data_IF_943744298062
#
_entry.id   IF_943744298062
#
_cell.length_a   1.000
_cell.length_b   1.000
_cell.length_c   1.000
_cell.angle_alpha   90.00
_cell.angle_beta   90.00
_cell.angle_gamma   90.00
#
_symmetry.space_group_name_H-M   'P 1'
#
loop_
_entity.id
_entity.type
_entity.pdbx_description
1 polymer ?
#
# COMPACT_ATOMS: atom_id res chain seq x y z
N UNK A 1 -11.72 -4.58 33.79
CA UNK A 1 -12.61 -5.93 33.26
C UNK A 1 -13.30 -5.29 32.27
N UNK A 2 -12.63 -5.31 30.70
CA UNK A 2 -13.36 -4.77 29.54
C UNK A 2 -14.74 -5.52 29.49
N UNK A 3 -15.73 -4.99 29.59
CA UNK A 3 -16.89 -5.73 29.24
C UNK A 3 -16.91 -6.03 27.32
N UNK A 4 -16.17 -6.91 26.84
CA UNK A 4 -16.05 -8.07 25.20
C UNK A 4 -17.74 -7.88 25.43
N UNK A 5 -18.91 -7.17 24.96
CA UNK A 5 -20.04 -7.45 24.07
C UNK A 5 -19.88 -7.14 23.27
N UNK A 6 -18.80 -7.81 22.77
CA UNK A 6 -19.03 -8.08 20.76
C UNK A 6 -19.92 -8.07 19.97
N UNK A 7 -20.68 -7.22 19.82
CA UNK A 7 -21.98 -7.37 18.88
C UNK A 7 -22.06 -7.95 17.40
N UNK A 8 -22.08 -9.37 17.20
CA UNK A 8 -22.05 -10.30 16.30
C UNK A 8 -22.34 -8.95 14.57
N UNK A 9 -23.29 -8.38 15.26
CA UNK A 9 -23.58 -7.09 14.08
C UNK A 9 -22.25 -6.39 13.65
N UNK A 10 -21.28 -5.70 14.71
CA UNK A 10 -20.35 -4.69 14.52
C UNK A 10 -19.28 -5.40 13.96
N UNK A 11 -19.30 -7.12 14.39
CA UNK A 11 -17.81 -7.70 14.01
C UNK A 11 -18.82 -7.67 12.16
N UNK A 12 -19.72 -8.12 11.76
CA UNK A 12 -20.16 -8.16 10.75
C UNK A 12 -19.94 -6.74 9.69
N UNK A 13 -20.33 -5.92 10.54
CA UNK A 13 -20.68 -4.73 9.83
C UNK A 13 -18.78 -4.42 9.61
N UNK A 14 -17.78 -4.21 10.48
CA UNK A 14 -16.47 -4.01 10.08
C UNK A 14 -16.12 -5.11 8.59
N UNK A 15 -16.57 -6.34 8.60
CA UNK A 15 -16.00 -7.26 7.97
C UNK A 15 -16.38 -6.89 6.21
N UNK A 16 -17.92 -6.58 6.06
CA UNK A 16 -18.30 -5.86 4.96
C UNK A 16 -18.55 -4.66 4.59
N UNK A 17 -17.89 -3.61 5.29
CA UNK A 17 -17.43 -2.70 5.09
C UNK A 17 -15.64 -3.04 4.52
N UNK A 18 -14.86 -3.16 5.59
CA UNK A 18 -13.21 -3.52 5.25
C UNK A 18 -13.95 -4.20 3.32
N UNK A 19 -14.56 -5.21 3.53
CA UNK A 19 -14.57 -5.81 2.03
C UNK A 19 -15.16 -5.02 0.83
N UNK A 20 -16.29 -3.57 0.60
CA UNK A 20 -16.65 -3.36 0.05
C UNK A 20 -15.72 -1.83 0.07
N UNK A 21 -14.90 -1.87 0.61
CA UNK A 21 -13.87 -0.25 0.88
C UNK A 21 -12.17 -1.01 0.10
N UNK A 22 -11.74 -1.82 0.67
CA UNK A 22 -10.54 -2.32 0.10
C UNK A 22 -10.54 -2.61 -1.24
N UNK A 23 -11.84 -3.21 -1.52
CA UNK A 23 -11.17 -3.11 -3.63
C UNK A 23 -11.10 -1.63 -4.07
N UNK A 24 -12.39 -0.75 -3.60
CA UNK A 24 -12.70 0.16 -4.89
C UNK A 24 -11.20 1.52 -4.34
N UNK A 25 -11.05 1.42 -2.88
CA UNK A 25 -10.32 2.50 -2.66
C UNK A 25 -8.76 2.07 -2.54
N UNK A 26 -8.45 0.97 -2.78
CA UNK A 26 -7.04 0.13 -2.97
C UNK A 26 -6.64 -0.49 -4.32
N UNK A 27 -7.41 -1.79 -4.68
CA UNK A 27 -7.03 -3.02 -5.05
C UNK A 27 -7.95 -1.98 -6.66
N UNK A 28 -8.73 -1.23 -6.66
CA UNK A 28 -9.12 -0.45 -7.70
C UNK A 28 -7.38 0.00 -8.78
N UNK A 29 -7.29 0.84 -8.17
CA UNK A 29 -5.88 1.66 -8.28
C UNK A 29 -4.78 0.81 -8.53
N UNK A 30 -4.50 -0.34 -7.81
CA UNK A 30 -3.31 -0.83 -7.48
C UNK A 30 -3.52 -1.74 -8.79
N UNK A 31 -4.94 -2.41 -9.43
CA UNK A 31 -4.59 -3.10 -10.74
C UNK A 31 -4.83 -1.82 -11.91
N UNK A 32 -5.43 -1.23 -12.19
CA UNK A 32 -5.01 -0.10 -12.93
C UNK A 32 -3.60 0.14 -13.08
N UNK A 33 -2.81 0.25 -12.29
CA UNK A 33 -1.54 0.92 -12.28
C UNK A 33 -0.71 -0.69 -12.61
N UNK A 34 -0.90 -1.76 -12.17
CA UNK A 34 0.23 -3.06 -12.28
C UNK A 34 -0.30 -3.26 -14.29
N UNK A 35 -1.96 -3.17 -14.27
CA UNK A 35 -1.64 -2.98 -15.60
C UNK A 35 -1.06 -2.11 -16.61
N UNK A 36 -1.56 -0.78 -16.32
CA UNK A 36 -0.71 0.36 -16.92
C UNK A 36 0.84 -0.01 -17.62
N UNK A 37 1.87 -0.46 -16.07
CA UNK A 37 3.12 -0.98 -15.67
C UNK A 37 3.19 -2.33 -16.97
N UNK A 38 2.52 -3.11 -16.82
CA UNK A 38 2.41 -4.00 -17.74
C UNK A 38 2.42 -4.32 -18.95
N UNK A 39 1.47 -3.37 -19.47
CA UNK A 39 1.31 -2.75 -20.76
C UNK A 39 1.81 -1.40 -21.11
N UNK A 40 2.36 -1.01 -20.54
CA UNK A 40 3.71 0.08 -20.95
C UNK A 40 4.86 -1.08 -21.16
N UNK A 41 5.56 -2.14 -20.17
CA UNK A 41 6.79 -3.09 -21.03
C UNK A 41 6.12 -3.73 -22.52
N UNK A 42 4.99 -4.30 -22.29
CA UNK A 42 4.89 -4.77 -23.61
C UNK A 42 4.62 -4.25 -24.62
N UNK A 43 4.72 -2.90 -24.59
CA UNK A 43 4.63 -2.36 -25.50
C UNK A 43 6.05 -1.41 -25.75
N UNK A 44 7.18 -1.66 -24.86
CA UNK A 44 8.23 -0.94 -25.13
C UNK A 44 9.41 -2.11 -25.01
N UNK A 45 8.98 -3.54 -25.41
CA UNK A 45 9.63 -4.88 -25.13
C UNK A 45 10.60 -5.04 -23.99
N UNK A 46 10.57 -4.19 -22.65
CA UNK A 46 10.90 -4.08 -21.64
C UNK A 46 12.23 -2.84 -21.81
N UNK A 47 12.30 -2.10 -22.57
CA UNK A 47 13.18 -0.68 -22.62
C UNK A 47 13.15 -0.01 -21.31
N UNK A 48 11.59 0.66 -21.03
CA UNK A 48 11.57 1.35 -19.84
C UNK A 48 12.71 1.22 -18.37
N UNK A 49 12.64 -0.70 -17.89
CA UNK A 49 13.08 -0.77 -16.94
C UNK A 49 14.45 -0.96 -17.45
N UNK A 50 14.78 -0.65 -19.02
CA UNK A 50 16.52 -0.72 -19.11
C UNK A 50 16.83 0.79 -18.22
N UNK A 51 15.65 2.01 -19.32
CA UNK A 51 15.97 3.45 -18.85
C UNK A 51 16.23 3.65 -17.08
N UNK A 52 15.30 2.81 -16.70
CA UNK A 52 15.46 3.55 -15.17
C UNK A 52 16.26 2.75 -14.14
N UNK A 53 16.83 1.91 -14.91
CA UNK A 53 18.23 1.54 -14.41
C UNK A 53 19.25 2.01 -15.25
N UNK A 54 19.18 2.43 -15.89
CA UNK A 54 20.28 3.80 -16.47
C UNK A 54 20.15 5.03 -15.78
N UNK A 55 19.19 5.46 -15.33
CA UNK A 55 18.86 6.54 -14.96
C UNK A 55 18.74 6.19 -12.72
N UNK A 56 19.47 5.64 -12.07
CA UNK A 56 19.25 5.08 -10.68
C UNK A 56 19.79 6.09 -9.90
N UNK A 57 19.54 7.63 -10.34
CA UNK A 57 19.93 8.63 -9.27
C UNK A 57 18.80 9.45 -9.69
N UNK A 58 17.77 9.18 -10.40
CA UNK A 58 16.31 9.91 -10.19
C UNK A 58 15.40 8.93 -9.91
N UNK A 59 15.73 8.27 -9.38
CA UNK A 59 14.51 6.90 -8.62
C UNK A 59 14.00 7.62 -7.28
N UNK A 60 14.46 7.68 -6.27
CA UNK A 60 13.93 8.74 -4.95
C UNK A 60 13.42 9.79 -5.29
N UNK A 61 13.68 10.63 -6.03
CA UNK A 61 12.61 11.63 -6.59
C UNK A 61 11.39 11.22 -7.16
N UNK A 62 11.71 10.75 -7.94
CA UNK A 62 10.43 9.98 -8.67
C UNK A 62 9.58 9.35 -7.85
N UNK A 63 10.31 8.57 -7.28
CA UNK A 63 9.52 7.68 -6.09
C UNK A 63 8.48 8.53 -5.17
N UNK A 64 9.46 10.31 -4.04
CA UNK A 64 9.06 11.09 -3.67
C UNK A 64 7.40 11.66 -4.43
N UNK A 65 7.77 12.02 -5.50
CA UNK A 65 6.84 12.60 -6.92
C UNK A 65 5.52 11.70 -6.91
N UNK A 66 5.53 10.38 -6.81
CA UNK A 66 4.29 9.48 -6.97
C UNK A 66 3.90 9.32 -5.48
N UNK A 67 4.41 9.69 -4.42
CA UNK A 67 3.90 9.53 -2.71
C UNK A 67 2.96 11.18 -2.66
N UNK A 68 3.58 11.82 -3.73
CA UNK A 68 2.87 13.07 -3.11
C UNK A 68 1.39 13.01 -4.15
N UNK A 69 1.05 12.16 -4.75
CA UNK A 69 -0.26 11.97 -5.34
C UNK A 69 -1.23 12.09 -4.25
N UNK A 70 -2.61 12.63 -4.31
CA UNK A 70 -3.26 12.62 -3.07
C UNK A 70 -3.71 11.14 -3.39
N UNK A 71 -4.33 10.41 -1.99
CA UNK A 71 -4.60 8.70 -1.46
C UNK A 71 -3.14 8.23 -1.44
N UNK A 72 -2.94 7.15 -1.62
CA UNK A 72 -2.22 6.40 -1.75
C UNK A 72 -1.63 5.64 -2.69
N UNK A 73 -2.44 5.50 -4.08
CA UNK A 73 -2.35 5.10 -5.44
C UNK A 73 -0.86 5.48 -5.97
N UNK A 74 -0.19 5.88 -5.83
CA UNK A 74 1.31 6.55 -6.52
C UNK A 74 2.27 6.05 -5.50
N UNK A 75 1.88 5.62 -4.45
CA UNK A 75 3.13 5.47 -3.54
C UNK A 75 2.88 3.45 -3.13
N UNK A 76 1.52 2.84 -3.51
CA UNK A 76 1.21 1.50 -4.01
C UNK A 76 2.41 0.98 -5.93
N UNK A 77 2.64 1.82 -6.43
CA UNK A 77 3.46 1.78 -7.50
C UNK A 77 4.27 1.55 -7.72
N UNK A 78 5.54 2.19 -6.18
CA UNK A 78 6.61 2.12 -5.94
C UNK A 78 6.71 -0.08 -5.86
N UNK A 79 5.87 -0.58 -4.59
CA UNK A 79 5.74 -1.71 -4.46
C UNK A 79 6.39 -2.97 -5.44
N UNK A 80 5.74 -3.17 -6.55
CA UNK A 80 5.82 -3.98 -7.36
C UNK A 80 6.90 -3.45 -8.40
N UNK A 81 7.16 -2.58 -8.44
CA UNK A 81 8.44 -2.08 -9.23
C UNK A 81 9.93 -2.25 -8.38
N UNK A 82 9.71 -2.32 -7.08
CA UNK A 82 10.79 -3.02 -5.92
C UNK A 82 11.08 -4.01 -6.20
N UNK A 83 10.17 -5.20 -6.01
CA UNK A 83 10.05 -6.25 -6.03
C UNK A 83 10.37 -6.94 -7.26
N UNK A 84 10.23 -6.05 -8.29
CA UNK A 84 10.53 -6.56 -10.13
C UNK A 84 12.35 -6.32 -10.13
N UNK A 85 12.57 -5.93 -8.59
CA UNK A 85 14.22 -5.52 -8.90
C UNK A 85 14.44 -3.97 -9.47
N UNK A 86 13.32 -3.38 -10.42
CA UNK A 86 13.43 -2.00 -10.96
C UNK A 86 13.88 -1.08 -10.21
N UNK A 87 13.17 -0.89 -9.10
CA UNK A 87 13.11 0.75 -8.38
C UNK A 87 14.39 -0.43 -6.81
N UNK A 88 14.78 1.54 -5.71
CA UNK A 88 15.72 0.98 -5.10
C UNK A 88 15.00 0.71 -3.63
N UNK A 89 15.39 0.25 -2.81
CA UNK A 89 14.42 0.53 -1.40
C UNK A 89 14.59 2.10 -1.03
N UNK A 90 15.68 2.82 -1.53
CA UNK A 90 15.36 4.22 -1.00
C UNK A 90 14.21 4.70 -1.96
N UNK A 91 14.00 4.32 -2.85
CA UNK A 91 12.69 5.03 -3.86
C UNK A 91 11.78 4.71 -3.27
N UNK A 92 11.42 3.14 -2.63
CA UNK A 92 10.61 3.09 -1.48
C UNK A 92 9.81 3.80 -0.14
N UNK A 93 11.12 3.92 -0.01
CA UNK A 93 11.22 4.78 1.44
C UNK A 93 10.84 6.23 0.95
N UNK A 94 11.15 6.79 -0.17
CA UNK A 94 10.82 7.91 -0.52
C UNK A 94 9.28 8.42 -0.85
N UNK A 95 8.96 7.00 -1.41
CA UNK A 95 7.26 6.92 -1.84
C UNK A 95 6.50 7.25 -0.73
N UNK A 96 6.46 6.43 0.05
CA UNK A 96 5.90 6.02 1.62
C UNK A 96 6.35 7.39 1.73
N UNK A 97 7.11 7.64 2.59
CA UNK A 97 7.54 8.93 3.33
C UNK A 97 6.87 10.15 2.76
N UNK A 98 6.56 10.27 1.55
CA UNK A 98 5.82 11.40 0.97
C UNK A 98 4.26 11.09 0.86
N UNK A 99 3.78 9.54 0.79
CA UNK A 99 2.58 9.51 0.49
C UNK A 99 1.92 10.64 1.26
N UNK A 100 0.87 11.29 0.95
CA UNK A 100 -0.40 12.21 0.71
C UNK A 100 -1.30 11.51 1.86
N UNK A 101 -1.51 10.35 1.08
CA UNK A 101 -2.89 9.47 1.34
C UNK A 101 -4.29 9.77 1.36
N UNK A 102 -5.22 9.67 1.66
CA UNK A 102 -6.38 10.00 1.52
C UNK A 102 -7.08 11.00 2.87
N UNK A 103 -5.73 11.17 3.36
CA UNK A 103 -5.98 12.91 4.85
C UNK A 103 -6.09 13.52 3.97
N UNK A 104 -5.04 13.75 3.21
CA UNK A 104 -5.10 14.86 2.28
C UNK A 104 -6.42 15.28 1.49
N UNK A 105 -7.37 14.87 1.26
CA UNK A 105 -8.07 15.64 0.90
C UNK A 105 -8.74 16.42 2.16
N UNK A 106 -8.86 16.20 3.13
CA UNK A 106 -9.10 16.78 3.77
C UNK A 106 -8.45 17.71 4.36
N UNK A 107 -7.13 17.41 4.51
CA UNK A 107 -6.20 18.84 4.76
C UNK A 107 -6.18 19.74 3.42
N UNK A 108 -6.11 19.42 2.49
CA UNK A 108 -6.20 20.05 1.19
C UNK A 108 -7.50 21.28 0.77
N UNK A 109 -8.77 20.81 1.59
CA UNK A 109 -10.18 21.23 1.94
C UNK A 109 -9.47 22.44 2.56
N UNK A 110 -9.78 21.84 4.41
CA UNK A 110 -9.83 22.57 5.09
C UNK A 110 -8.59 23.76 5.39
N UNK A 111 -7.46 22.78 5.29
CA UNK A 111 -6.15 23.74 5.73
C UNK A 111 -4.91 23.50 4.09
N UNK A 112 -5.64 24.37 3.95
CA UNK A 112 -4.35 24.11 2.43
C UNK A 112 -3.23 24.90 2.54
N UNK A 113 -3.28 25.68 3.17
CA UNK A 113 -1.85 26.33 3.35
C UNK A 113 -1.06 25.74 4.28
N UNK A 114 -1.66 25.14 5.49
CA UNK A 114 -0.42 23.61 6.16
C UNK A 114 -0.53 21.99 5.54
N UNK A 115 -1.67 22.48 4.32
CA UNK A 115 -1.22 21.19 3.79
C UNK A 115 -0.09 21.45 2.80
N UNK A 116 0.08 22.78 2.28
CA UNK A 116 1.41 22.63 1.11
C UNK A 116 2.78 22.98 1.80
N UNK A 117 2.71 23.11 3.08
CA UNK A 117 3.90 22.86 4.29
C UNK A 117 4.04 21.82 4.34
N UNK A 118 3.15 21.17 5.00
CA UNK A 118 3.62 19.76 5.25
C UNK A 118 3.97 18.84 4.41
N UNK A 119 3.06 18.55 3.25
CA UNK A 119 3.34 17.80 2.43
C UNK A 119 4.72 18.24 1.79
N UNK A 120 5.00 19.93 1.41
CA UNK A 120 6.28 20.34 0.71
C UNK A 120 7.28 19.50 2.24
N UNK A 121 7.52 19.80 3.15
CA UNK A 121 8.34 19.18 4.30
C UNK A 121 8.60 17.57 4.13
N UNK A 122 7.49 16.99 4.12
CA UNK A 122 7.14 15.76 3.90
C UNK A 122 7.86 15.09 2.32
N UNK A 123 8.02 15.82 1.77
CA UNK A 123 8.50 15.39 -0.21
C UNK A 123 9.97 16.09 0.23
N UNK A 124 10.51 16.67 0.86
CA UNK A 124 11.97 17.12 1.15
C UNK A 124 12.68 16.47 2.03
N UNK A 125 11.77 15.90 2.94
CA UNK A 125 12.29 14.93 4.02
C UNK A 125 12.26 13.77 3.21
N UNK A 126 11.43 12.98 2.44
CA UNK A 126 11.49 11.85 1.67
C UNK A 126 12.49 11.85 0.77
N UNK A 127 12.89 12.56 -0.32
CA UNK A 127 13.63 12.74 -1.24
C UNK A 127 14.90 12.81 -0.30
N UNK A 128 15.63 13.81 0.32
CA UNK A 128 16.59 13.62 1.14
C UNK A 128 17.14 12.25 2.05
N UNK A 129 16.19 11.42 2.34
CA UNK A 129 16.17 10.36 3.48
C UNK A 129 16.13 9.34 1.87
N UNK A 130 15.47 8.89 1.19
CA UNK A 130 15.33 8.06 0.85
C UNK A 130 16.81 8.13 -0.69
N UNK A 131 17.66 9.46 -0.64
CA UNK A 131 18.70 9.42 -1.24
C UNK A 131 19.71 8.89 -0.19
N UNK A 132 19.57 8.89 1.11
CA UNK A 132 20.65 9.24 2.16
C UNK A 132 20.84 7.70 2.46
N UNK A 133 19.32 7.12 2.33
CA UNK A 133 19.31 5.31 1.61
C UNK A 133 20.44 4.55 0.82
N UNK A 134 20.23 5.21 -0.18
CA UNK A 134 20.62 4.71 -1.51
C UNK A 134 21.92 4.69 -1.44
N UNK A 135 22.74 6.17 -1.04
CA UNK A 135 24.07 6.36 -0.85
C UNK A 135 24.82 5.86 0.55
N UNK A 136 24.30 5.99 0.80
CA UNK A 136 24.97 5.48 2.71
C UNK A 136 24.87 3.74 2.47
N UNK A 137 23.77 3.29 1.48
CA UNK A 137 23.51 2.03 1.71
C UNK A 137 22.84 1.53 3.37
N UNK A 138 22.08 2.96 3.87
CA UNK A 138 21.54 2.23 5.02
C UNK A 138 20.73 1.97 4.69
N UNK A 139 20.83 0.21 4.35
CA UNK A 139 20.49 -0.91 4.92
C UNK A 139 21.19 -1.53 6.28
N UNK A 140 20.53 -1.08 7.29
CA UNK A 140 21.23 -1.47 8.49
C UNK A 140 21.21 -2.65 8.53
N UNK A 141 22.66 -3.15 8.82
CA UNK A 141 23.12 -4.86 8.74
C UNK A 141 22.87 -4.83 10.08
N UNK A 142 22.75 -4.24 11.12
CA UNK A 142 22.90 -4.45 12.19
C UNK A 142 20.69 -4.48 12.74
N UNK A 143 20.19 -3.51 11.84
CA UNK A 143 18.58 -3.96 11.47
C UNK A 143 17.83 -5.09 11.64
N UNK A 144 18.99 -5.20 10.00
CA UNK A 144 18.87 -6.31 9.18
C UNK A 144 18.62 -7.87 10.50
N UNK A 145 20.28 -7.93 11.18
CA UNK A 145 20.27 -8.79 11.96
C UNK A 145 19.49 -9.10 13.15
N UNK A 146 18.99 -7.97 13.72
CA UNK A 146 17.80 -8.16 14.34
C UNK A 146 16.24 -8.12 14.09
N UNK A 147 16.17 -8.43 12.73
CA UNK A 147 14.80 -8.57 12.30
C UNK A 147 14.48 -9.94 11.54
N UNK A 148 16.16 -10.58 11.36
CA UNK A 148 16.49 -11.48 11.38
C UNK A 148 16.10 -12.84 12.23
N UNK A 149 16.33 -12.31 13.61
CA UNK A 149 15.28 -12.93 15.20
C UNK A 149 14.32 -13.11 15.08
N UNK A 150 13.41 -11.70 14.70
CA UNK A 150 11.73 -11.72 15.10
C UNK A 150 10.89 -12.27 13.86
N UNK A 151 11.24 -12.67 12.35
CA UNK A 151 10.76 -13.27 11.40
C UNK A 151 11.42 -14.28 10.65
N UNK A 152 10.96 -15.41 10.99
CA UNK A 152 10.70 -16.60 9.53
C UNK A 152 10.00 -16.22 8.83
N UNK A 153 10.44 -15.92 7.15
CA UNK A 153 8.93 -15.49 6.10
C UNK A 153 7.82 -16.74 6.54
N UNK A 154 6.81 -16.53 6.71
CA UNK A 154 5.48 -17.16 6.77
C UNK A 154 5.47 -18.03 5.22
N UNK A 155 6.41 -18.35 4.37
CA UNK A 155 6.06 -19.48 3.57
C UNK A 155 6.81 -20.89 3.82
N UNK A 156 5.92 -21.63 3.14
CA UNK A 156 6.38 -23.19 3.60
C UNK A 156 7.32 -23.73 3.19
N UNK A 157 8.62 -23.18 3.77
CA UNK A 157 9.70 -24.40 4.48
C UNK A 157 10.60 -24.14 3.06
N UNK A 158 11.47 -23.19 2.72
CA UNK A 158 12.66 -23.42 1.56
C UNK A 158 13.09 -22.00 1.65
N UNK A 159 13.06 -20.76 2.42
CA UNK A 159 13.63 -19.52 1.51
C UNK A 159 14.84 -19.35 2.28
N UNK A 160 16.09 -19.16 2.31
CA UNK A 160 17.10 -18.03 3.04
C UNK A 160 17.02 -16.61 2.20
N UNK A 161 16.44 -15.52 2.59
CA UNK A 161 16.50 -14.39 2.18
C UNK A 161 17.91 -13.45 2.07
N UNK A 162 18.25 -12.80 1.26
CA UNK A 162 19.35 -11.71 0.71
C UNK A 162 18.51 -10.46 1.80
N UNK A 163 20.10 -9.94 1.56
CA UNK A 163 19.83 -9.00 2.89
C UNK A 163 18.95 -6.94 1.77
N UNK A 164 18.28 -6.68 2.43
CA UNK A 164 17.99 -5.72 1.85
C UNK A 164 19.10 -4.34 1.80
N UNK A 165 19.98 -4.69 2.34
CA UNK A 165 21.32 -4.13 2.54
C UNK A 165 22.14 -4.09 1.04
N UNK A 166 21.32 -4.94 -0.19
CA UNK A 166 21.85 -5.14 -1.35
C UNK A 166 20.94 -4.91 -2.38
N UNK A 167 20.45 -3.60 -1.81
CA UNK A 167 19.74 -2.90 -2.38
C UNK A 167 18.00 -3.44 -3.33
N UNK A 168 17.93 -4.22 -3.01
CA UNK A 168 17.39 -5.29 -4.33
C UNK A 168 16.28 -5.66 -2.61
N UNK A 169 14.88 -6.52 -3.24
CA UNK A 169 13.89 -7.13 -2.00
C UNK A 169 14.60 -8.48 -1.62
N UNK A 170 14.67 -8.64 -0.39
CA UNK A 170 14.68 -9.55 0.39
C UNK A 170 13.90 -11.21 0.52
N UNK A 171 13.74 -10.80 -1.00
CA UNK A 171 13.27 -12.79 -1.50
C UNK A 171 14.27 -13.67 -2.12
N UNK A 172 14.09 -14.56 -2.03
CA UNK A 172 15.27 -15.70 -2.47
C UNK A 172 15.32 -15.40 -3.80
N UNK A 173 17.07 -15.39 -3.86
CA UNK A 173 17.31 -15.43 -5.82
C UNK A 173 16.95 -16.22 -6.47
N UNK A 174 16.36 -15.33 -7.41
CA UNK A 174 15.51 -15.87 -8.43
C UNK A 174 16.71 -17.36 -9.42
N UNK A 175 17.00 -18.55 -8.97
CA UNK A 175 17.77 -19.15 -9.69
C UNK A 175 18.17 -18.89 -11.04
N UNK A 176 18.96 -18.71 -11.86
CA UNK A 176 19.10 -18.77 -12.85
C UNK A 176 19.03 -19.84 -13.58
N UNK A 177 18.13 -20.22 -14.50
CA UNK A 177 17.66 -21.61 -14.68
C UNK A 177 18.97 -22.83 -15.06
N UNK A 178 19.02 -23.35 -14.35
CA UNK A 178 19.96 -24.62 -14.44
C UNK A 178 19.60 -25.08 -16.00
N UNK A 179 19.99 -25.65 -16.70
CA UNK A 179 19.40 -26.04 -18.09
C UNK A 179 19.48 -27.28 -17.72
N UNK A 180 18.43 -27.99 -17.38
CA UNK A 180 18.31 -29.38 -17.87
C UNK A 180 16.88 -29.86 -17.30
N UNK A 181 15.73 -30.02 -18.35
CA UNK A 181 14.98 -31.29 -18.36
C UNK A 181 13.73 -30.80 -19.08
N UNK A 182 13.31 -31.24 -20.06
CA UNK A 182 11.87 -31.11 -20.60
C UNK A 182 10.50 -31.71 -20.73
N UNK A 183 9.89 -31.30 -19.86
CA UNK A 183 8.48 -31.97 -19.94
C UNK A 183 7.65 -30.72 -20.01
N UNK A 184 6.54 -30.21 -21.10
CA UNK A 184 5.61 -29.44 -21.42
C UNK A 184 4.18 -29.64 -20.64
N UNK A 185 4.09 -30.19 -19.22
CA UNK A 185 2.41 -30.02 -18.85
C UNK A 185 2.30 -29.40 -17.68
N UNK A 186 0.73 -28.79 -17.58
CA UNK A 186 0.74 -28.21 -16.59
C UNK A 186 0.20 -28.76 -15.07
N UNK A 187 1.91 -28.22 -14.45
CA UNK A 187 1.40 -29.16 -13.11
C UNK A 187 0.53 -28.48 -12.09
N UNK A 188 -0.38 -28.86 -11.68
CA UNK A 188 -1.60 -28.54 -11.20
C UNK A 188 -0.83 -29.04 -9.31
N UNK A 189 -0.96 -28.51 -8.05
CA UNK A 189 -0.62 -29.41 -7.32
C UNK A 189 -1.47 -30.49 -7.16
N UNK A 190 -0.81 -31.70 -6.76
CA UNK A 190 -1.66 -33.28 -7.15
C UNK A 190 -2.59 -33.64 -5.77
N UNK A 191 -2.71 -33.00 -5.40
CA UNK A 191 -4.10 -32.38 -4.52
C UNK A 191 -5.50 -31.82 -5.25
N UNK A 192 -5.63 -31.19 -6.62
CA UNK A 192 -6.35 -30.37 -6.97
C UNK A 192 -6.78 -31.17 -8.38
N UNK A 193 -8.10 -31.92 -8.78
CA UNK A 193 -8.25 -32.28 -9.71
C UNK A 193 -8.31 -31.53 -11.14
N UNK A 194 -7.67 -31.98 -12.18
CA UNK A 194 -7.39 -31.28 -13.29
C UNK A 194 -9.67 -31.48 -13.84
N UNK A 195 -10.17 -30.28 -13.68
CA UNK A 195 -11.33 -30.12 -14.51
C UNK A 195 -11.37 -28.96 -15.45
N UNK A 196 -11.73 -29.54 -16.55
CA UNK A 196 -12.03 -28.64 -17.82
C UNK A 196 -13.35 -27.35 -17.03
N UNK A 197 -13.92 -27.78 -16.25
CA UNK A 197 -14.98 -26.83 -16.06
C UNK A 197 -14.47 -25.39 -15.20
N UNK A 198 -13.36 -25.61 -14.06
CA UNK A 198 -13.17 -25.12 -13.15
C UNK A 198 -12.33 -24.08 -13.92
N UNK A 199 -11.37 -24.51 -14.87
CA UNK A 199 -10.78 -23.84 -16.25
C UNK A 199 -11.51 -22.73 -17.07
N UNK A 200 -12.60 -23.33 -17.64
CA UNK A 200 -13.24 -22.20 -18.41
C UNK A 200 -14.03 -21.25 -17.13
N UNK A 201 -14.53 -21.41 -16.04
CA UNK A 201 -15.29 -20.43 -15.23
C UNK A 201 -13.77 -19.84 -14.69
N UNK A 202 -12.68 -20.26 -14.62
CA UNK A 202 -11.63 -19.15 -13.92
C UNK A 202 -11.53 -18.24 -15.13
N UNK A 203 -11.68 -18.61 -15.74
CA UNK A 203 -11.40 -18.16 -17.63
C UNK A 203 -12.52 -16.65 -17.65
N UNK A 204 -13.54 -16.96 -17.26
CA UNK A 204 -15.14 -16.55 -17.37
C UNK A 204 -14.71 -15.24 -16.01
N UNK A 205 -14.60 -15.66 -15.07
CA UNK A 205 -14.20 -14.57 -13.82
C UNK A 205 -12.85 -13.63 -13.79
N UNK A 206 -11.90 -13.90 -14.68
CA UNK A 206 -10.93 -13.53 -14.90
C UNK A 206 -11.55 -12.08 -15.53
N UNK A 207 -12.45 -12.34 -16.79
CA UNK A 207 -12.72 -11.16 -17.76
C UNK A 207 -13.75 -10.42 -17.42
N UNK A 208 -14.46 -11.16 -16.34
CA UNK A 208 -15.46 -10.75 -14.92
C UNK A 208 -15.28 -9.72 -14.48
N UNK A 209 -13.76 -10.12 -13.31
CA UNK A 209 -13.14 -9.24 -13.05
C UNK A 209 -12.08 -8.00 -13.48
N UNK A 210 -12.17 -7.83 -14.43
CA UNK A 210 -11.53 -6.56 -15.32
C UNK A 210 -12.72 -5.57 -15.83
N UNK A 211 -13.69 -6.26 -16.06
CA UNK A 211 -15.25 -5.30 -16.01
C UNK A 211 -15.52 -5.01 -14.34
N UNK A 212 -15.51 -5.44 -13.62
CA UNK A 212 -15.57 -4.84 -12.38
C UNK A 212 -14.55 -3.72 -12.13
N UNK A 213 -13.37 -4.45 -12.02
CA UNK A 213 -12.05 -3.29 -11.64
C UNK A 213 -12.73 -1.96 -12.18
N UNK A 214 -12.60 -2.10 -13.88
CA UNK A 214 -12.87 -0.59 -14.21
C UNK A 214 -13.83 -0.19 -13.75
N UNK A 215 -15.06 -0.72 -12.92
CA UNK A 215 -16.11 0.03 -12.46
C UNK A 215 -15.61 0.28 -11.71
N UNK A 216 -14.62 -0.34 -10.85
CA UNK A 216 -14.30 0.42 -9.48
C UNK A 216 -13.74 1.33 -9.52
N UNK A 217 -12.59 1.24 -10.84
CA UNK A 217 -11.72 2.39 -10.98
C UNK A 217 -12.62 3.81 -11.09
N UNK A 218 -13.76 3.58 -11.72
CA UNK A 218 -14.66 4.89 -12.00
C UNK A 218 -14.90 5.37 -10.44
N UNK A 219 -15.67 4.26 -9.50
CA UNK A 219 -16.23 4.90 -8.40
C UNK A 219 -15.64 5.02 -7.43
N UNK A 220 -13.87 4.74 -7.85
CA UNK A 220 -12.63 5.22 -6.70
C UNK A 220 -12.50 6.40 -6.91
N UNK A 221 -12.45 6.59 -8.41
CA UNK A 221 -12.52 8.21 -9.07
C UNK A 221 -13.42 9.10 -8.55
N UNK A 222 -14.31 8.90 -8.81
CA UNK A 222 -15.85 9.75 -8.34
C UNK A 222 -15.54 9.83 -6.98
N UNK A 223 -15.21 9.11 -6.00
CA UNK A 223 -15.20 8.94 -4.41
C UNK A 223 -14.23 10.19 -3.93
N UNK A 224 -12.67 10.10 -4.76
CA UNK A 224 -11.85 11.03 -4.31
C UNK A 224 -12.39 12.65 -4.99
N UNK A 225 -13.42 12.17 -6.37
CA UNK A 225 -13.88 13.78 -6.68
C UNK A 225 -14.92 14.22 -5.83
N UNK A 226 -15.34 13.31 -4.68
CA UNK A 226 -16.37 13.84 -3.66
C UNK A 226 -15.52 14.14 -2.32
N UNK A 227 -14.24 14.49 -2.19
CA UNK A 227 -14.12 14.45 -0.98
C UNK A 227 -13.69 13.43 -0.45
N UNK A 228 -13.46 12.42 -0.88
CA UNK A 228 -13.57 11.04 0.16
C UNK A 228 -14.56 10.91 0.84
N UNK A 229 -15.92 11.28 0.70
CA UNK A 229 -17.49 10.90 1.89
C UNK A 229 -17.89 9.63 1.15
N UNK A 230 -17.65 9.00 2.67
CA UNK A 230 -18.19 7.15 2.17
C UNK A 230 -19.81 7.44 1.88
N UNK A 231 -19.69 6.07 1.08
CA UNK A 231 -20.94 6.44 -0.05
C UNK A 231 -21.86 5.48 0.95
N UNK A 232 -23.18 5.88 0.24
CA UNK A 232 -24.59 5.57 1.32
C UNK A 232 -24.31 4.16 0.85
N UNK A 233 -24.83 2.68 1.61
CA UNK A 233 -25.19 1.45 1.68
C UNK A 233 -26.70 1.50 0.34
N UNK A 234 -25.75 1.36 -0.60
CA UNK A 234 -27.24 1.10 -1.50
C UNK A 234 -26.95 -0.09 -2.83
N UNK A 235 -27.92 -0.68 -3.07
CA UNK A 235 -27.92 -1.66 -4.11
C UNK A 235 -28.54 -0.96 -5.55
N UNK A 236 -28.06 0.13 -6.15
CA UNK A 236 -28.73 0.40 -7.11
C UNK A 236 -27.72 1.11 -8.30
N UNK A 237 -28.32 1.71 -9.53
CA UNK A 237 -27.68 2.30 -10.51
C UNK A 237 -27.58 3.91 -10.16
N UNK A 238 -27.06 3.47 -8.91
CA UNK A 238 -26.30 5.49 -8.78
C UNK A 238 -24.52 4.95 -8.48
N UNK A 239 -24.12 6.35 -8.24
CA UNK A 239 -22.92 6.22 -7.75
C UNK A 239 -22.39 5.33 -6.46
N UNK A 240 -23.12 5.57 -5.41
CA UNK A 240 -23.31 4.75 -3.95
C UNK A 240 -23.21 3.18 -4.28
N UNK A 241 -24.64 2.95 -5.66
CA UNK A 241 -24.40 0.97 -6.00
C UNK A 241 -23.48 0.99 -6.50
N UNK A 242 -23.02 1.55 -7.31
CA UNK A 242 -21.68 1.27 -8.20
C UNK A 242 -20.52 0.85 -7.60
N UNK A 243 -19.80 1.66 -6.17
CA UNK A 243 -19.36 1.83 -5.22
C UNK A 243 -19.62 0.17 -4.76
N UNK A 244 -20.62 -0.19 -4.11
CA UNK A 244 -21.07 -0.80 -3.21
C UNK A 244 -20.72 -2.46 -4.18
N UNK A 245 -21.72 -2.20 -5.21
CA UNK A 245 -21.24 -3.66 -5.98
C UNK A 245 -20.27 -3.81 -6.33
N UNK A 246 -19.37 -2.72 -6.78
CA UNK A 246 -18.01 -2.98 -7.54
C UNK A 246 -17.05 -3.89 -6.05
N UNK A 247 -17.10 -3.11 -5.07
CA UNK A 247 -16.51 -3.14 -4.00
C UNK A 247 -16.70 -4.86 -3.47
N UNK A 248 -18.18 -4.80 -3.65
CA UNK A 248 -18.12 -6.30 -2.69
C UNK A 248 -17.94 -7.73 -3.94
N UNK A 249 -18.19 -7.06 -5.31
CA UNK A 249 -18.02 -8.24 -6.31
C UNK A 249 -16.74 -8.66 -6.35
N UNK A 250 -15.59 -7.52 -6.39
CA UNK A 250 -14.23 -7.21 -6.74
C UNK A 250 -13.46 -8.07 -5.98
N UNK A 251 -13.97 -7.81 -4.81
CA UNK A 251 -13.01 -8.62 -3.35
C UNK A 251 -13.21 -10.05 -3.78
N UNK A 252 -14.71 -10.20 -4.12
CA UNK A 252 -15.30 -12.15 -3.84
C UNK A 252 -14.38 -12.73 -4.85
N UNK A 253 -14.40 -12.14 -5.94
CA UNK A 253 -13.64 -12.18 -7.38
C UNK A 253 -12.28 -12.10 -7.06
N UNK A 254 -11.26 -11.15 -6.58
CA UNK A 254 -9.99 -11.63 -5.92
C UNK A 254 -10.00 -12.95 -4.99
N UNK A 255 -10.76 -12.77 -4.37
CA UNK A 255 -10.25 -14.02 -3.33
C UNK A 255 -10.65 -15.44 -4.10
N UNK A 256 -11.16 -15.08 -5.35
CA UNK A 256 -11.59 -16.76 -6.03
C UNK A 256 -10.30 -16.60 -6.46
N UNK A 257 -9.57 -15.83 -7.83
CA UNK A 257 -8.56 -15.28 -8.05
C UNK A 257 -7.45 -15.89 -7.29
N UNK A 258 -7.34 -15.21 -6.52
CA UNK A 258 -6.42 -15.87 -5.52
C UNK A 258 -6.29 -17.28 -4.60
N UNK A 259 -7.39 -17.78 -4.72
CA UNK A 259 -7.36 -19.29 -3.45
C UNK A 259 -7.64 -20.54 -4.88
N UNK A 260 -8.21 -19.93 -5.96
CA UNK A 260 -8.70 -20.98 -6.85
C UNK A 260 -8.26 -19.97 -8.32
N UNK A 261 -8.36 -19.09 -8.65
CA UNK A 261 -8.28 -18.90 -10.24
C UNK A 261 -6.49 -19.27 -10.18
N UNK A 262 -5.32 -19.04 -9.42
CA UNK A 262 -4.16 -18.81 -9.72
C UNK A 262 -4.05 -20.28 -9.64
N UNK A 263 -4.60 -21.12 -9.38
CA UNK A 263 -4.40 -22.81 -9.90
C UNK A 263 -4.50 -23.67 -10.60
N UNK A 264 -5.37 -23.07 -11.85
CA UNK A 264 -6.80 -23.02 -13.06
C UNK A 264 -6.03 -22.46 -14.30
N UNK A 265 -5.83 -20.89 -14.01
CA UNK A 265 -5.21 -20.15 -15.33
C UNK A 265 -3.98 -19.21 -14.62
N UNK A 266 -3.55 -19.80 -13.95
CA UNK A 266 -1.82 -18.97 -13.95
C UNK A 266 -1.13 -19.89 -13.99
N UNK A 267 -0.79 -19.56 -15.28
CA UNK A 267 0.44 -20.09 -15.45
C UNK A 267 1.88 -19.35 -15.35
N UNK A 268 2.86 -19.92 -14.45
CA UNK A 268 4.03 -18.80 -13.78
C UNK A 268 3.61 -18.79 -12.88
N UNK A 269 5.07 -19.17 -11.27
CA UNK A 269 4.83 -18.27 -10.20
C UNK A 269 5.09 -16.91 -10.63
N UNK A 270 4.68 -16.27 -9.57
CA UNK A 270 4.18 -14.81 -9.56
C UNK A 270 5.78 -14.25 -9.17
N UNK A 271 6.57 -13.63 -10.13
CA UNK A 271 8.00 -13.19 -10.34
C UNK A 271 8.45 -13.50 -11.75
N UNK A 272 8.65 -14.69 -12.45
CA UNK A 272 9.18 -14.89 -13.87
C UNK A 272 9.01 -13.82 -14.72
N UNK A 273 10.46 -13.04 -14.63
CA UNK A 273 10.03 -12.20 -15.73
C UNK A 273 9.80 -12.20 -17.31
N UNK A 274 10.68 -13.27 -17.74
CA UNK A 274 10.99 -12.98 -19.24
C UNK A 274 9.95 -13.46 -19.74
N UNK A 275 9.02 -14.41 -19.60
CA UNK A 275 7.82 -14.93 -20.59
C UNK A 275 6.76 -14.54 -20.05
N UNK A 276 6.57 -13.55 -19.75
CA UNK A 276 4.90 -12.40 -19.45
C UNK A 276 4.72 -11.85 -20.68
N UNK A 277 5.16 -10.97 -20.88
CA UNK A 277 5.14 -10.09 -21.77
C UNK A 277 5.23 -10.28 -23.30
N UNK A 278 5.08 -11.62 -23.80
CA UNK A 278 4.98 -11.84 -25.09
C UNK A 278 3.83 -12.05 -25.54
N UNK A 279 2.47 -11.90 -24.69
CA UNK A 279 1.00 -12.00 -25.04
C UNK A 279 0.46 -10.90 -24.07
N UNK A 280 -0.47 -9.92 -25.15
CA UNK A 280 -1.34 -9.72 -24.19
C UNK A 280 -2.07 -10.12 -23.16
N UNK A 281 -2.35 -11.16 -23.75
CA UNK A 281 -3.44 -12.34 -22.44
C UNK A 281 -3.24 -12.60 -21.56
N UNK A 282 -1.51 -12.77 -21.69
CA UNK A 282 -0.30 -13.25 -20.44
C UNK A 282 -0.23 -11.75 -19.50
N UNK A 283 -0.15 -10.84 -20.00
CA UNK A 283 -0.08 -9.42 -19.49
C UNK A 283 -1.33 -9.39 -18.23
N UNK A 284 -2.39 -9.43 -19.32
CA UNK A 284 -4.09 -9.17 -18.46
C UNK A 284 -4.03 -10.20 -17.40
N UNK A 285 -3.62 -11.56 -17.62
CA UNK A 285 -3.22 -12.74 -16.55
C UNK A 285 -2.78 -12.02 -15.41
N UNK A 286 -1.21 -12.30 -16.06
CA UNK A 286 -0.75 -11.38 -14.56
C UNK A 286 -1.14 -10.78 -13.87
N UNK A 287 -1.16 -9.61 -14.21
CA UNK A 287 -1.83 -8.30 -13.70
C UNK A 287 -3.20 -8.51 -12.93
N UNK A 288 -3.99 -9.10 -13.58
CA UNK A 288 -5.18 -9.62 -12.39
C UNK A 288 -4.61 -10.72 -11.34
N UNK A 289 -3.47 -11.67 -11.04
CA UNK A 289 -3.06 -12.18 -10.43
C UNK A 289 -2.25 -11.49 -9.32
N UNK A 290 -1.43 -10.74 -9.76
CA UNK A 290 -0.89 -10.14 -8.92
C UNK A 290 -1.67 -8.88 -8.21
N UNK A 291 -2.45 -8.25 -8.56
CA UNK A 291 -3.79 -7.48 -8.25
C UNK A 291 -4.68 -8.61 -7.24
N UNK A 292 -4.84 -9.51 -7.75
CA UNK A 292 -5.56 -10.58 -6.37
C UNK A 292 -5.18 -10.62 -5.39
N UNK A 293 -4.42 -11.11 -5.34
CA UNK A 293 -3.00 -11.14 -4.10
C UNK A 293 -3.08 -10.18 -3.35
N UNK A 294 -2.29 -8.84 -4.02
CA UNK A 294 -2.53 -7.50 -3.35
C UNK A 294 -4.15 -7.26 -2.67
N UNK A 295 -5.20 -7.57 -2.88
CA UNK A 295 -6.35 -7.54 -2.69
C UNK A 295 -6.86 -8.14 -1.22
N UNK A 296 -6.17 -9.57 -1.42
CA UNK A 296 -6.60 -10.44 -0.33
C UNK A 296 -5.71 -10.02 0.82
N UNK A 297 -4.37 -9.54 0.86
CA UNK A 297 -3.66 -8.96 1.83
C UNK A 297 -4.44 -7.90 2.28
N UNK A 298 -4.78 -6.84 1.70
CA UNK A 298 -4.98 -5.36 1.67
C UNK A 298 -6.45 -5.76 2.73
N UNK A 299 -7.53 -6.56 2.47
CA UNK A 299 -8.35 -7.01 3.45
C UNK A 299 -8.45 -7.69 4.48
N UNK A 300 -6.97 -8.37 4.55
CA UNK A 300 -6.33 -9.28 5.63
C UNK A 300 -5.81 -7.81 6.40
N UNK A 301 -5.44 -6.78 6.09
CA UNK A 301 -4.59 -5.77 6.79
C UNK A 301 -5.68 -4.73 7.98
N UNK A 302 -7.26 -4.40 7.02
CA UNK A 302 -7.74 -3.77 7.26
C UNK A 302 -8.11 -4.12 8.16
N UNK A 303 -8.97 -5.76 8.28
CA UNK A 303 -9.70 -6.30 9.50
C UNK A 303 -8.65 -6.68 10.87
N UNK A 304 -7.48 -6.86 10.23
CA UNK A 304 -6.33 -6.85 11.50
C UNK A 304 -6.47 -5.46 12.25
N UNK A 305 -6.14 -4.15 11.42
CA UNK A 305 -6.72 -3.07 12.42
C UNK A 305 -7.98 -2.89 12.73
N UNK A 306 -8.59 -3.18 11.98
CA UNK A 306 -10.19 -2.61 12.83
C UNK A 306 -10.71 -3.48 13.81
N UNK A 307 -10.68 -5.07 13.72
CA UNK A 307 -10.62 -5.52 14.93
C UNK A 307 -9.48 -5.29 15.81
N UNK A 308 -8.02 -5.15 15.53
CA UNK A 308 -7.78 -4.48 16.51
C UNK A 308 -8.33 -3.19 17.38
N UNK A 309 -8.64 -2.39 16.78
CA UNK A 309 -9.40 -1.01 17.56
C UNK A 309 -10.37 -0.96 18.37
N UNK A 310 -10.81 -2.25 17.81
CA UNK A 310 -12.11 -2.30 18.51
C UNK A 310 -11.61 -3.68 19.88
N UNK A 311 -11.06 -4.32 19.74
CA UNK A 311 -10.77 -4.66 20.85
C UNK A 311 -9.88 -4.68 21.65
N UNK A 312 -8.91 -3.69 21.51
CA UNK A 312 -7.99 -2.92 22.18
C UNK A 312 -9.06 -1.55 22.89
N UNK A 313 -10.30 -1.06 22.42
CA UNK A 313 -10.95 0.13 22.94
C UNK A 313 -9.63 1.32 22.82
N UNK A 314 -9.05 1.17 21.91
CA UNK A 314 -7.67 2.73 22.22
C UNK A 314 -8.75 3.70 21.19
N UNK A 315 -8.61 4.53 21.88
CA UNK A 315 -9.29 6.07 20.73
C UNK A 315 -8.01 6.60 20.73
N UNK A 316 -7.86 7.16 19.61
CA UNK A 316 -6.96 7.73 19.21
C UNK A 316 -6.83 9.04 19.54
N UNK A 317 -8.31 9.91 19.31
CA UNK A 317 -8.60 10.91 19.80
C UNK A 317 -7.70 11.18 21.27
N UNK A 318 -8.13 10.54 21.92
CA UNK A 318 -7.37 10.40 23.82
C UNK A 318 -5.88 10.13 23.70
N UNK A 319 -5.51 9.24 22.47
CA UNK A 319 -4.02 9.28 22.19
C UNK A 319 -3.32 10.68 21.65
N UNK A 320 -4.00 11.34 21.64
CA UNK A 320 -3.53 12.49 20.81
C UNK A 320 -3.26 13.78 21.65
N UNK A 321 -4.79 13.66 22.29
CA UNK A 321 -5.02 14.69 23.65
C UNK A 321 -4.02 14.67 24.59
N UNK A 322 -3.68 13.68 25.08
CA UNK A 322 -2.43 12.95 26.01
C UNK A 322 -1.09 13.27 25.45
N UNK A 323 -0.63 13.72 24.76
CA UNK A 323 0.55 13.53 24.33
C UNK A 323 1.48 15.42 24.46
N UNK A 324 0.81 16.00 24.58
CA UNK A 324 1.32 17.77 25.24
C UNK A 324 2.96 18.25 24.21
N UNK A 325 3.69 18.26 24.65
CA UNK A 325 4.46 19.19 24.42
C UNK A 325 5.45 17.55 23.56
N UNK A 326 4.63 16.15 23.63
CA UNK A 326 5.24 14.97 22.51
C UNK A 326 4.51 14.30 21.75
N UNK A 327 3.77 15.31 21.43
CA UNK A 327 2.72 15.62 20.57
C UNK A 327 3.36 15.56 18.95
N UNK A 328 4.89 15.71 18.16
CA UNK A 328 5.67 15.66 17.45
C UNK A 328 5.58 13.96 17.57
N UNK A 329 5.61 13.38 18.27
CA UNK A 329 6.11 12.10 18.36
C UNK A 329 5.40 11.18 18.58
N UNK A 330 4.38 11.50 18.91
CA UNK A 330 2.88 11.02 18.82
C UNK A 330 2.03 10.54 17.82
N UNK A 331 2.52 11.88 16.96
CA UNK A 331 2.32 12.20 14.94
C UNK A 331 3.22 11.12 14.55
N UNK A 332 4.44 10.55 14.76
CA UNK A 332 5.18 9.82 13.86
C UNK A 332 4.88 8.45 14.51
N UNK A 333 4.40 8.34 15.92
CA UNK A 333 4.16 7.54 16.18
C UNK A 333 2.78 6.49 15.92
N UNK A 334 1.78 7.74 15.50
CA UNK A 334 0.93 7.23 14.87
C UNK A 334 0.69 6.59 13.57
N UNK A 335 1.99 7.55 12.71
CA UNK A 335 1.96 7.08 11.21
C UNK A 335 2.73 5.82 11.60
N UNK A 336 2.91 5.13 12.48
CA UNK A 336 3.37 3.53 12.23
C UNK A 336 1.90 2.92 12.02
N UNK A 337 0.94 3.10 12.33
CA UNK A 337 -0.51 2.36 11.93
C UNK A 337 -0.80 2.29 10.33
N UNK A 338 -0.72 1.09 9.72
CA UNK A 338 -1.05 1.16 8.79
C UNK A 338 -2.33 1.53 8.48
N UNK A 339 -2.81 1.92 6.94
CA UNK A 339 -3.91 2.12 6.37
C UNK A 339 -4.14 3.85 6.49
N UNK A 340 -4.95 4.43 6.25
CA UNK A 340 -5.80 5.90 5.74
C UNK A 340 -6.72 6.49 6.88
N UNK A 341 -7.15 5.24 7.32
CA UNK A 341 -8.52 5.86 8.87
C UNK A 341 -8.12 6.61 9.84
N UNK A 342 -6.98 6.28 10.60
CA UNK A 342 -5.86 6.84 11.44
C UNK A 342 -5.78 8.06 11.04
N UNK A 343 -5.17 8.34 9.92
CA UNK A 343 -4.53 9.42 9.75
C UNK A 343 -5.59 10.50 9.05
N UNK A 344 -6.67 9.98 8.55
CA UNK A 344 -7.94 10.76 8.24
C UNK A 344 -8.17 11.55 9.51
N UNK A 345 -8.20 10.35 10.50
CA UNK A 345 -9.44 11.08 12.10
C UNK A 345 -7.98 12.11 12.82
N UNK A 346 -6.94 11.59 12.29
CA UNK A 346 -6.06 12.81 12.72
C UNK A 346 -5.68 13.87 11.86
N UNK A 347 -5.83 14.00 10.61
CA UNK A 347 -6.24 15.02 9.74
C UNK A 347 -7.56 15.97 10.12
N UNK A 348 -8.86 15.38 10.55
CA UNK A 348 -9.71 16.06 11.53
C UNK A 348 -9.62 16.56 12.50
N UNK A 349 -8.52 16.18 13.67
CA UNK A 349 -8.26 16.38 14.96
C UNK A 349 -7.23 18.17 14.40
N UNK A 350 -6.66 17.66 13.65
CA UNK A 350 -5.91 18.71 13.29
C UNK A 350 -6.72 20.42 12.68
N UNK A 351 -7.60 19.91 11.68
CA UNK A 351 -8.16 21.05 10.52
C UNK A 351 -9.56 21.24 11.66
N UNK A 352 -10.04 20.37 11.91
CA UNK A 352 -11.53 20.89 12.80
C UNK A 352 -11.71 20.93 13.83
N UNK A 353 -10.92 20.21 14.96
CA UNK A 353 -10.98 20.46 16.42
C UNK A 353 -9.77 21.05 16.93
N UNK A 354 -9.01 21.57 16.27
CA UNK A 354 -7.58 22.22 16.62
C UNK A 354 -6.79 21.86 17.63
N UNK A 355 -7.00 20.54 17.90
CA UNK A 355 -6.48 19.76 19.01
C UNK A 355 -5.14 19.10 19.10
N UNK A 356 -4.54 19.11 17.82
CA UNK A 356 -2.77 18.73 17.55
C UNK A 356 -2.39 20.14 17.11
N UNK A 357 -1.07 20.29 17.24
CA UNK A 357 -0.28 21.16 16.57
C UNK A 357 0.24 21.14 15.24
N UNK A 358 0.40 21.85 14.71
CA UNK A 358 1.12 21.22 13.29
C UNK A 358 2.27 20.24 13.42
N UNK A 359 3.13 20.82 13.97
CA UNK A 359 4.66 20.02 14.05
C UNK A 359 4.12 18.70 14.07
N UNK A 360 2.49 17.97 14.74
CA UNK A 360 2.10 16.57 14.52
C UNK A 360 1.92 16.27 13.95
N UNK A 361 0.77 16.96 12.91
CA UNK A 361 0.96 17.06 11.41
C UNK A 361 1.84 16.63 10.86
N UNK A 362 2.99 17.37 10.64
CA UNK A 362 3.87 17.21 9.72
C UNK A 362 4.68 15.91 10.04
N UNK A 363 4.89 15.70 11.31
CA UNK A 363 5.18 14.64 11.80
C UNK A 363 5.02 13.02 11.22
N UNK A 364 3.45 13.53 11.55
CA UNK A 364 2.23 12.13 11.38
C UNK A 364 2.60 11.84 9.40
N UNK A 365 2.75 12.81 8.57
CA UNK A 365 2.72 13.07 6.85
C UNK A 365 3.23 12.47 6.36
N UNK A 366 4.99 12.34 6.99
CA UNK A 366 5.99 11.87 7.08
C UNK A 366 6.37 10.61 7.37
N UNK A 367 4.93 10.09 8.70
CA UNK A 367 5.92 8.67 9.07
C UNK A 367 4.81 7.78 8.42
N UNK A 368 3.46 8.18 7.83
CA UNK A 368 2.74 7.58 7.26
C UNK A 368 2.31 7.05 6.19
N UNK A 369 2.63 5.37 6.03
CA UNK A 369 2.78 4.98 5.11
C UNK A 369 1.37 4.30 4.21
N UNK A 370 0.14 4.87 4.68
CA UNK A 370 -0.99 4.46 4.35
C UNK A 370 -1.60 3.35 3.92
N UNK A 371 -2.41 2.81 2.71
CA UNK A 371 -2.56 1.51 2.63
C UNK A 371 -1.21 1.25 1.45
N UNK A 372 -0.14 1.81 1.08
CA UNK A 372 0.77 1.54 0.84
C UNK A 372 1.79 0.24 1.26
N UNK A 373 1.47 0.11 2.61
CA UNK A 373 1.93 -0.53 3.49
C UNK A 373 2.08 -2.40 2.98
N UNK A 374 0.24 -1.93 3.46
CA UNK A 374 -0.25 -3.87 3.39
C UNK A 374 0.45 -4.47 1.90
N UNK A 375 0.46 -3.89 0.53
CA UNK A 375 1.28 -4.89 -0.63
C UNK A 375 2.83 -5.12 -0.05
N UNK A 376 3.75 -4.33 0.19
CA UNK A 376 4.56 -4.23 0.90
C UNK A 376 5.31 -5.85 1.72
N UNK A 377 3.92 -5.07 3.03
CA UNK A 377 4.20 -6.23 4.25
C UNK A 377 4.08 -8.30 3.96
N UNK A 378 2.84 -8.27 2.49
CA UNK A 378 2.54 -9.19 1.87
C UNK A 378 3.45 -9.80 0.86
N UNK A 379 4.46 -9.15 1.24
CA UNK A 379 5.47 -9.59 -0.34
C UNK A 379 7.56 -9.80 0.53
N UNK A 380 7.13 -8.39 1.04
CA UNK A 380 8.72 -8.51 1.75
C UNK A 380 8.19 -8.20 3.58
N UNK A 381 7.76 -8.58 4.46
CA UNK A 381 7.68 -7.84 5.85
C UNK A 381 9.04 -7.43 6.45
N UNK A 382 9.78 -8.18 6.02
CA UNK A 382 11.28 -7.50 6.08
C UNK A 382 11.60 -5.75 6.02
N UNK A 383 11.19 -5.95 4.80
CA UNK A 383 11.40 -4.47 4.07
C UNK A 383 10.16 -3.83 4.44
N UNK A 384 9.50 -3.86 4.67
CA UNK A 384 7.97 -3.23 5.01
C UNK A 384 8.16 -2.85 6.83
N UNK A 385 8.53 -3.53 7.51
CA UNK A 385 9.62 -3.36 9.24
C UNK A 385 10.39 -2.12 8.88
N UNK A 386 11.21 -2.37 7.96
CA UNK A 386 12.36 -1.25 7.93
C UNK A 386 11.90 -0.18 6.76
N UNK A 387 11.36 -0.11 6.11
CA UNK A 387 10.84 1.09 5.92
C UNK A 387 9.93 2.22 6.67
N UNK A 388 9.12 1.20 7.35
CA UNK A 388 8.57 2.08 8.40
C UNK A 388 9.40 2.96 9.45
N UNK A 389 10.21 1.78 9.77
CA UNK A 389 11.46 2.26 10.75
C UNK A 389 12.06 3.74 10.00
N UNK A 390 12.76 3.54 8.90
CA UNK A 390 12.68 4.66 7.93
C UNK A 390 12.05 6.20 7.57
N UNK A 391 10.54 6.05 7.74
CA UNK A 391 9.39 7.02 7.79
C UNK A 391 9.25 7.46 8.83
N UNK A 392 9.46 6.76 10.08
CA UNK A 392 9.15 7.46 11.35
C UNK A 392 10.21 8.34 11.91
N UNK A 393 12.09 7.52 11.83
CA UNK A 393 12.60 8.70 12.19
C UNK A 393 12.93 9.59 11.59
N UNK A 394 12.36 10.07 10.44
CA UNK A 394 12.24 11.40 9.24
C UNK A 394 11.64 12.50 10.31
N UNK A 395 10.33 11.33 10.45
CA UNK A 395 8.84 12.18 11.09
C UNK A 395 9.19 12.92 12.41
N UNK A 396 9.77 12.18 13.02
CA UNK A 396 10.20 12.24 14.37
C UNK A 396 10.99 13.60 14.25
N UNK A 397 12.10 13.37 13.79
CA UNK A 397 13.30 14.35 13.41
C UNK A 397 12.44 15.43 12.96
N UNK A 398 11.73 15.58 11.90
CA UNK A 398 10.78 16.96 10.96
C UNK A 398 10.35 17.44 12.29
N UNK A 399 9.38 17.02 12.62
CA UNK A 399 8.55 16.88 13.61
C UNK A 399 8.30 18.12 14.91
N UNK A 400 9.94 17.28 15.60
CA UNK A 400 10.92 17.86 16.93
C UNK A 400 11.04 19.71 16.15
N UNK A 401 11.98 19.69 14.81
CA UNK A 401 12.64 20.27 14.26
C UNK A 401 11.38 21.94 14.08
N UNK A 402 10.24 21.09 13.49
CA UNK A 402 8.64 22.21 13.51
C UNK A 402 8.61 22.85 14.89
N UNK A 403 8.56 21.78 15.39
CA UNK A 403 7.96 22.35 17.18
C UNK A 403 9.05 23.34 17.43
N UNK A 404 10.30 23.49 17.62
CA UNK A 404 11.27 24.14 18.28
C UNK A 404 11.77 25.24 17.16
N UNK A 405 11.68 25.31 15.89
CA UNK A 405 12.30 26.20 15.45
C UNK A 405 11.25 26.66 14.41
N UNK A 406 9.98 26.40 14.25
CA UNK A 406 9.19 27.07 13.46
C UNK A 406 8.08 27.84 14.26
N UNK A 407 8.00 28.97 14.02
CA UNK A 407 6.79 29.95 15.03
C UNK A 407 5.58 29.83 14.57
N UNK A 408 5.40 28.91 13.50
CA UNK A 408 3.90 28.86 13.20
C UNK A 408 3.32 27.40 13.40
N UNK A 409 4.63 26.33 14.17
CA UNK A 409 4.04 25.29 14.70
C UNK A 409 2.99 25.04 15.66
N UNK A 410 2.11 26.21 15.96
CA UNK A 410 0.99 26.16 16.85
C UNK A 410 -0.59 25.17 16.27
N UNK A 411 -1.28 25.06 17.37
CA UNK A 411 -2.61 24.78 17.40
C UNK A 411 -3.25 25.92 15.90
N UNK A 412 -4.31 25.01 14.78
CA UNK A 412 -5.10 26.14 13.68
C UNK A 412 -3.83 26.85 12.69
N UNK A 413 -2.30 27.01 12.89
CA UNK A 413 -1.80 27.02 11.24
C UNK A 413 -2.58 26.71 9.87
N UNK A 414 -2.79 27.82 9.19
CA UNK A 414 -3.43 27.97 7.90
C UNK A 414 -4.91 26.88 7.85
N UNK A 415 -5.14 26.78 9.18
CA UNK A 415 -6.73 26.02 8.84
C UNK A 415 -7.79 27.31 8.13
N UNK A 416 -9.06 26.94 7.37
CA UNK A 416 -9.82 27.73 7.10
C UNK A 416 -11.04 27.99 8.02
N UNK A 417 -11.39 29.43 8.59
CA UNK A 417 -12.27 29.36 9.75
C UNK A 417 -13.94 29.29 9.18
#
# INVERSE_FOLDING_TARGET
MLPLQLGLPEVFEILVGSWREGFVQVSGFVGATILLFSLVQYRFDGRLTTWLQENEHAQPLTGALLGLTPGCGGAIIAMPLYIRGTVSFGTVVAALAATAGDSAFIILALAPEAALYAYGMAFVAAVLFGYAIDIFGLGVGYVDTAVERIGRPMTDGGFATTSVADGGPSIADYDEPDSHDHDHGGDLPSYLPQSRLLERVSHAIHVLWWVVLAGALVAGVLYLAKGAQEPVWEVAATYDGLFTITGLVGTTLSFYLYFVGRHYIGEGETGRVRDSFESLYNTFQHAAMETAMVTVWVIAGYLLYEYGLLLTGVEIQSLAAAAGVLAPIAGAVLGLIPGCAAHIVFAQLYALEEAIPFSALVANAISQDGDALFPLMAIDLKAAIIATIYTTIPGVLVGILVYYFWPYAQFGFGVLG
#
